data_IF_287912633545
#
_entry.id   IF_287912633545
#
_cell.length_a   1.000
_cell.length_b   1.000
_cell.length_c   1.000
_cell.angle_alpha   90.00
_cell.angle_beta   90.00
_cell.angle_gamma   90.00
#
_symmetry.space_group_name_H-M   'P 1'
#
loop_
_entity.id
_entity.type
_entity.pdbx_description
1 polymer ?
#
# COMPACT_ATOMS: atom_id res chain seq x y z
N UNK A 1 -11.66 -17.17 14.69
CA UNK A 1 -10.57 -16.07 15.28
C UNK A 1 -11.30 -14.91 14.24
N UNK A 2 -11.22 -13.40 15.02
CA UNK A 2 -11.17 -12.05 14.46
C UNK A 2 -10.06 -11.29 14.44
N UNK A 3 -10.12 -10.92 13.28
CA UNK A 3 -9.12 -10.31 12.53
C UNK A 3 -9.63 -8.82 11.93
N UNK A 4 -8.30 -7.23 12.58
CA UNK A 4 -8.72 -6.35 12.24
C UNK A 4 -7.41 -5.83 11.80
N UNK A 5 -7.57 -4.99 10.41
CA UNK A 5 -6.48 -4.41 10.11
C UNK A 5 -6.74 -2.59 10.56
N UNK A 6 -6.00 -2.32 10.96
CA UNK A 6 -5.71 -0.61 10.94
C UNK A 6 -4.61 -0.04 10.13
N UNK A 7 -5.33 0.90 9.51
CA UNK A 7 -4.11 1.65 8.40
C UNK A 7 -4.73 3.31 8.51
N UNK A 8 -3.91 3.92 8.79
CA UNK A 8 -3.89 5.66 8.56
C UNK A 8 -4.19 6.52 7.44
N UNK A 9 -3.46 5.56 6.27
CA UNK A 9 -3.72 5.66 5.23
C UNK A 9 -4.89 5.38 3.97
N UNK A 10 -5.25 5.39 3.05
CA UNK A 10 -5.51 4.47 2.22
C UNK A 10 -5.24 2.69 1.57
N UNK A 11 -6.03 1.92 1.98
CA UNK A 11 -5.34 0.57 2.21
C UNK A 11 -4.68 0.24 0.43
N UNK A 12 -3.94 -0.50 0.66
CA UNK A 12 -2.65 -0.85 -0.87
C UNK A 12 -1.14 -0.66 -0.27
N UNK A 13 -0.91 0.60 0.77
CA UNK A 13 -0.09 0.83 1.17
C UNK A 13 1.12 1.72 0.19
N UNK A 14 1.87 1.61 0.62
CA UNK A 14 3.15 2.31 -0.17
C UNK A 14 3.45 1.30 -1.40
N UNK A 15 3.68 0.33 -2.12
CA UNK A 15 3.82 -0.53 -2.42
C UNK A 15 2.99 -0.32 -4.22
N UNK A 16 1.71 -0.29 -3.79
CA UNK A 16 0.75 -0.33 -4.72
C UNK A 16 0.64 0.76 -5.22
N UNK A 17 0.20 1.60 -4.25
CA UNK A 17 -0.38 3.48 -4.39
C UNK A 17 0.94 4.58 -4.62
N UNK A 18 1.91 4.42 -4.07
CA UNK A 18 3.15 5.24 -4.07
C UNK A 18 4.53 4.83 -4.53
N UNK A 19 4.68 3.52 -4.55
CA UNK A 19 6.17 2.71 -4.53
C UNK A 19 5.87 1.75 -5.94
N UNK A 20 6.33 0.48 -5.89
CA UNK A 20 6.80 -0.21 -7.30
C UNK A 20 6.03 -0.27 -8.10
N UNK A 21 4.49 -0.51 -8.18
CA UNK A 21 3.52 -0.50 -9.20
C UNK A 21 3.63 0.60 -9.76
N UNK A 22 3.11 2.15 -9.36
CA UNK A 22 3.68 3.57 -10.13
C UNK A 22 4.76 3.73 -10.93
N UNK A 23 5.63 3.00 -9.93
CA UNK A 23 7.40 3.03 -10.81
C UNK A 23 7.36 2.20 -12.01
N UNK A 24 6.76 1.07 -11.77
CA UNK A 24 6.89 0.08 -12.91
C UNK A 24 6.36 0.84 -14.51
N UNK A 25 4.97 1.17 -14.44
CA UNK A 25 4.64 2.22 -15.20
C UNK A 25 5.07 3.32 -16.03
N UNK A 26 5.88 3.78 -14.79
CA UNK A 26 6.39 5.31 -15.86
C UNK A 26 8.04 4.54 -15.88
N UNK A 27 8.42 3.52 -15.65
CA UNK A 27 10.11 3.29 -15.83
C UNK A 27 9.37 2.48 -17.52
N UNK A 28 8.10 2.04 -17.74
CA UNK A 28 7.88 1.18 -18.66
C UNK A 28 7.74 2.43 -19.71
N UNK A 29 7.17 3.52 -19.54
CA UNK A 29 7.20 4.66 -20.72
C UNK A 29 8.75 5.12 -21.13
N UNK A 30 9.89 5.04 -20.29
CA UNK A 30 11.25 5.65 -20.13
C UNK A 30 11.84 4.89 -21.12
N UNK A 31 11.68 3.15 -20.30
CA UNK A 31 12.50 2.40 -21.84
C UNK A 31 12.35 2.43 -23.02
N UNK A 32 11.08 2.81 -23.56
CA UNK A 32 10.65 2.82 -24.49
C UNK A 32 11.43 3.75 -25.28
N UNK A 33 11.53 4.95 -25.13
CA UNK A 33 12.33 6.09 -25.53
C UNK A 33 13.73 6.00 -25.75
N UNK A 34 14.63 4.96 -24.41
CA UNK A 34 15.53 4.41 -24.46
C UNK A 34 15.95 3.65 -25.39
N UNK A 35 15.19 2.85 -25.54
CA UNK A 35 14.81 1.02 -26.63
C UNK A 35 15.04 1.94 -28.14
N UNK A 36 14.49 3.18 -28.29
CA UNK A 36 14.05 3.95 -29.69
C UNK A 36 15.36 4.11 -30.43
N UNK A 37 16.22 5.02 -28.85
CA UNK A 37 17.39 5.90 -29.31
C UNK A 37 18.28 4.43 -29.81
N UNK A 38 18.58 3.73 -28.42
CA UNK A 38 19.72 2.51 -29.02
C UNK A 38 19.69 1.97 -29.98
N UNK A 39 18.42 1.49 -30.55
CA UNK A 39 18.02 1.02 -32.24
C UNK A 39 18.32 2.00 -33.37
N UNK A 40 18.73 3.64 -33.36
CA UNK A 40 18.36 4.48 -34.20
C UNK A 40 19.99 3.98 -35.01
N UNK A 41 19.83 3.94 -36.54
CA UNK A 41 20.99 3.31 -37.43
C UNK A 41 20.40 1.87 -37.56
N UNK A 42 20.19 0.93 -36.50
CA UNK A 42 19.94 -0.35 -36.46
C UNK A 42 18.54 -0.72 -37.08
N UNK A 43 18.26 0.02 -38.21
CA UNK A 43 16.81 -1.08 -38.97
C UNK A 43 15.71 -0.07 -37.63
N UNK A 44 16.15 0.84 -36.73
CA UNK A 44 14.89 1.81 -36.50
C UNK A 44 15.30 3.04 -36.70
N UNK A 45 13.93 3.88 -37.24
CA UNK A 45 14.30 5.02 -37.98
C UNK A 45 13.29 5.88 -36.78
N UNK A 46 14.09 6.86 -35.78
CA UNK A 46 13.49 7.53 -34.57
C UNK A 46 13.04 9.24 -35.10
N UNK A 47 11.93 8.92 -35.38
CA UNK A 47 11.32 9.66 -35.76
C UNK A 47 10.50 11.15 -34.02
N UNK A 48 11.23 11.11 -33.62
CA UNK A 48 10.80 11.98 -32.33
C UNK A 48 9.62 11.71 -31.12
N UNK A 49 10.06 10.38 -30.74
CA UNK A 49 9.63 9.79 -30.02
C UNK A 49 9.72 10.11 -28.57
N UNK A 50 8.21 10.44 -28.32
CA UNK A 50 7.91 11.70 -26.89
C UNK A 50 6.91 11.32 -25.75
N UNK A 51 6.89 11.10 -24.53
CA UNK A 51 6.32 11.19 -23.72
C UNK A 51 5.25 12.71 -23.33
N UNK A 52 4.02 11.90 -24.02
CA UNK A 52 2.90 12.64 -23.44
C UNK A 52 2.60 12.06 -21.83
N UNK A 53 3.40 13.20 -20.82
CA UNK A 53 3.24 12.87 -19.23
C UNK A 53 2.24 12.93 -19.29
N UNK A 54 0.74 13.68 -19.20
CA UNK A 54 -0.43 13.86 -18.80
C UNK A 54 -0.66 12.54 -19.18
N UNK A 55 -1.03 12.05 -20.19
CA UNK A 55 -1.44 10.86 -20.70
C UNK A 55 -0.94 9.64 -19.86
N UNK A 56 0.57 9.29 -19.74
CA UNK A 56 0.64 8.35 -18.92
C UNK A 56 0.70 8.54 -17.41
N UNK A 57 0.26 9.98 -16.74
CA UNK A 57 -0.21 9.93 -15.26
C UNK A 57 -1.07 9.22 -15.02
N UNK A 58 -2.13 9.59 -16.33
CA UNK A 58 -3.85 9.18 -16.06
C UNK A 58 -3.57 7.15 -16.90
N UNK A 59 -2.77 7.00 -17.33
CA UNK A 59 -2.79 5.62 -17.35
C UNK A 59 -2.29 4.66 -16.18
N UNK A 60 -1.03 5.47 -15.47
CA UNK A 60 -0.69 5.08 -14.33
C UNK A 60 -2.16 4.93 -12.59
N UNK A 61 -2.57 6.47 -13.21
CA UNK A 61 -3.97 6.45 -12.11
C UNK A 61 -4.91 5.03 -12.47
N UNK A 62 -5.22 4.56 -13.49
CA UNK A 62 -6.01 3.57 -13.57
C UNK A 62 -5.39 2.36 -12.94
N UNK A 63 -4.35 1.81 -12.52
CA UNK A 63 -3.99 0.92 -12.16
C UNK A 63 -3.81 1.30 -10.48
N UNK A 64 -3.51 2.81 -10.00
CA UNK A 64 -3.91 2.47 -8.15
C UNK A 64 -5.25 3.30 -7.93
N UNK A 65 -6.31 4.00 -8.58
CA UNK A 65 -6.99 4.31 -8.18
C UNK A 65 -8.02 3.87 -7.54
N UNK A 66 -7.93 2.30 -7.93
CA UNK A 66 -9.40 1.82 -7.61
C UNK A 66 -8.78 0.63 -6.43
N UNK A 67 -7.74 0.51 -6.12
CA UNK A 67 -6.55 -0.14 -5.37
C UNK A 67 -7.19 -0.24 -3.83
N UNK A 68 -7.20 1.46 -3.16
CA UNK A 68 -8.05 1.49 -1.76
C UNK A 68 -8.89 0.83 -1.76
N UNK A 69 -10.06 0.95 -2.52
CA UNK A 69 -11.64 0.31 -2.54
C UNK A 69 -11.68 -1.35 -2.64
N UNK A 70 -10.96 -1.71 -3.50
CA UNK A 70 -10.89 -2.92 -3.78
C UNK A 70 -10.25 -4.01 -2.92
N UNK A 71 -9.12 -3.04 -2.07
CA UNK A 71 -8.13 -3.71 -0.87
C UNK A 71 -9.43 -3.94 -0.13
N UNK A 72 -9.96 -2.94 0.40
CA UNK A 72 -10.91 -2.91 1.70
C UNK A 72 -12.13 -4.10 1.09
N UNK A 73 -12.58 -4.01 -0.10
CA UNK A 73 -13.93 -4.71 -0.36
C UNK A 73 -13.32 -6.50 -0.22
N UNK A 74 -11.89 -6.71 -0.36
CA UNK A 74 -11.85 -8.15 0.09
C UNK A 74 -11.45 -8.31 0.71
N UNK A 75 -10.62 -7.15 1.86
CA UNK A 75 -10.64 -7.21 3.48
C UNK A 75 -11.89 -8.20 3.76
N UNK A 76 -12.75 -6.85 3.61
CA UNK A 76 -13.92 -7.28 4.37
C UNK A 76 -14.74 -8.27 3.91
N UNK A 77 -14.33 -8.74 2.43
CA UNK A 77 -15.21 -10.21 2.03
C UNK A 77 -14.60 -11.62 2.67
N UNK A 78 -13.70 -11.16 3.13
CA UNK A 78 -12.86 -12.26 3.66
C UNK A 78 -13.14 -12.36 5.45
N UNK A 79 -14.03 -11.42 5.61
CA UNK A 79 -14.33 -11.36 7.26
C UNK A 79 -13.55 -10.84 8.08
N UNK A 80 -12.45 -9.65 7.77
CA UNK A 80 -11.09 -8.81 8.51
C UNK A 80 -11.68 -7.37 8.68
N UNK A 81 -12.18 -6.94 9.44
CA UNK A 81 -12.59 -5.77 10.12
C UNK A 81 -11.40 -4.78 9.62
N UNK A 82 -12.48 -3.83 8.71
CA UNK A 82 -10.93 -2.61 7.96
C UNK A 82 -11.38 -1.73 9.56
N UNK A 83 -10.55 -0.90 9.83
CA UNK A 83 -10.17 0.52 10.87
C UNK A 83 -9.24 1.17 10.40
N UNK A 84 -9.97 2.73 10.08
CA UNK A 84 -9.07 3.38 9.49
C UNK A 84 -8.74 4.42 11.19
N UNK A 85 -6.99 5.17 10.95
CA UNK A 85 -7.07 6.09 11.98
C UNK A 85 -5.48 5.56 12.25
N UNK A 86 -5.27 6.32 13.75
CA UNK A 86 -3.69 6.39 13.79
C UNK A 86 -3.83 5.27 15.00
N UNK A 87 -2.89 4.39 14.86
CA UNK A 87 -2.93 3.12 16.01
C UNK A 87 -1.77 3.56 16.84
N UNK A 88 -2.19 3.47 18.16
CA UNK A 88 -0.89 3.78 18.98
C UNK A 88 -1.08 2.61 19.84
N UNK A 89 -0.31 1.76 20.62
CA UNK A 89 -0.57 0.43 21.76
C UNK A 89 0.08 1.65 22.95
N UNK A 90 -1.43 1.56 23.50
CA UNK A 90 -1.53 2.33 25.14
C UNK A 90 -0.96 1.10 26.53
N UNK A 91 -1.51 -0.85 25.79
CA UNK A 91 -0.58 -1.45 27.00
C UNK A 91 -0.16 -2.39 25.83
N UNK A 92 0.02 -3.70 26.81
CA UNK A 92 0.16 -4.92 26.13
C UNK A 92 -0.52 -5.60 25.40
N UNK A 93 -1.69 -5.35 25.80
CA UNK A 93 -2.61 -6.24 24.93
C UNK A 93 -3.49 -4.94 24.68
N UNK A 94 -3.53 -3.44 24.62
CA UNK A 94 -4.34 -2.83 24.23
C UNK A 94 -3.29 -2.05 22.94
N UNK A 95 -4.84 -1.19 22.34
CA UNK A 95 -4.59 -0.35 20.93
C UNK A 95 -5.61 0.81 21.56
N UNK A 96 -5.18 2.33 20.87
CA UNK A 96 -6.18 3.08 21.01
C UNK A 96 -5.86 3.79 19.25
N UNK A 97 -6.99 3.67 18.64
CA UNK A 97 -6.88 4.14 17.50
C UNK A 97 -8.01 5.66 17.63
N UNK A 98 -7.53 6.69 17.24
CA UNK A 98 -8.33 8.07 16.86
C UNK A 98 -8.77 8.55 18.17
N UNK A 99 -8.58 7.93 19.41
CA UNK A 99 -9.31 7.97 20.25
C UNK A 99 -9.95 6.86 21.30
N UNK A 100 -10.50 5.84 20.28
CA UNK A 100 -10.87 4.55 20.69
C UNK A 100 -9.88 3.89 21.35
N UNK A 101 -10.47 2.98 22.36
CA UNK A 101 -9.89 1.90 23.31
C UNK A 101 -10.29 0.88 22.09
N UNK A 102 -9.09 -0.43 22.16
CA UNK A 102 -8.97 -1.83 21.57
C UNK A 102 -8.53 -2.61 22.47
N UNK A 103 -8.97 -3.81 22.27
CA UNK A 103 -7.91 -5.16 23.15
C UNK A 103 -8.15 -6.09 21.82
N UNK A 104 -6.85 -6.52 22.11
CA UNK A 104 -6.48 -7.62 21.30
C UNK A 104 -5.42 -9.27 21.86
N UNK A 105 -5.74 -10.59 21.96
CA UNK A 105 -5.13 -11.55 22.22
C UNK A 105 -3.25 -11.27 21.46
N UNK A 106 -3.27 -10.92 20.31
CA UNK A 106 -2.24 -10.80 19.49
C UNK A 106 -1.73 -9.75 18.50
N UNK A 107 -1.21 -9.18 18.04
CA UNK A 107 -0.53 -7.92 17.54
C UNK A 107 0.58 -8.01 16.41
N UNK A 108 -0.08 -7.74 15.50
CA UNK A 108 1.36 -7.64 14.43
C UNK A 108 2.09 -6.69 13.70
N UNK A 109 2.91 -6.27 13.86
CA UNK A 109 3.33 -4.72 13.58
C UNK A 109 4.23 -5.02 11.95
N UNK A 110 3.90 -4.43 10.73
CA UNK A 110 4.62 -4.75 10.23
C UNK A 110 5.97 -4.55 9.55
N UNK A 111 7.05 -4.17 10.98
CA UNK A 111 8.62 -3.55 11.12
C UNK A 111 8.61 -5.43 11.94
N UNK A 112 7.58 -5.49 12.59
CA UNK A 112 8.46 -6.90 13.28
C UNK A 112 7.25 -7.92 13.03
N UNK A 113 7.67 -9.28 12.49
CA UNK A 113 7.20 -10.38 12.04
C UNK A 113 7.29 -11.24 13.12
N UNK A 114 6.54 -11.15 14.49
CA UNK A 114 6.65 -11.86 15.59
C UNK A 114 5.61 -11.34 16.71
N UNK A 115 4.13 -11.98 16.66
CA UNK A 115 3.33 -11.79 17.99
C UNK A 115 4.19 -11.91 18.99
N UNK A 116 4.32 -10.79 19.52
CA UNK A 116 4.50 -10.47 21.21
C UNK A 116 3.90 -9.29 21.39
N UNK A 117 3.42 -9.82 23.20
CA UNK A 117 3.34 -8.21 23.95
C UNK A 117 4.54 -7.45 23.53
N UNK A 118 3.49 -6.28 23.30
CA UNK A 118 4.55 -5.06 23.15
C UNK A 118 4.21 -4.07 24.27
N UNK A 119 5.08 -3.06 24.32
CA UNK A 119 5.43 -2.45 25.74
C UNK A 119 6.33 -1.09 24.64
N UNK A 120 5.64 0.28 24.52
CA UNK A 120 6.03 1.29 24.21
C UNK A 120 5.27 1.81 22.73
N UNK A 121 5.44 3.21 22.86
CA UNK A 121 4.85 4.07 22.00
C UNK A 121 5.16 3.88 20.64
N UNK A 122 4.64 3.02 19.62
CA UNK A 122 4.91 3.26 18.32
C UNK A 122 3.39 3.48 17.38
N UNK A 123 3.89 4.47 16.48
CA UNK A 123 2.46 5.04 15.64
C UNK A 123 3.07 4.47 14.69
N UNK A 124 2.25 3.44 13.62
CA UNK A 124 1.76 3.25 12.61
C UNK A 124 1.09 1.98 11.95
N UNK A 125 0.78 1.79 10.91
CA UNK A 125 0.14 0.52 10.56
C UNK A 125 0.12 -0.98 11.54
N UNK A 126 -0.96 -1.47 11.92
CA UNK A 126 -0.84 -2.40 12.74
C UNK A 126 -2.12 -3.22 11.83
N UNK A 127 -1.69 -4.81 12.19
CA UNK A 127 -2.94 -5.95 11.21
C UNK A 127 -2.79 -6.56 13.50
N UNK A 128 -4.50 -6.08 13.76
CA UNK A 128 -5.09 -6.77 14.69
C UNK A 128 -5.38 -8.15 14.78
N UNK A 129 -5.00 -8.91 15.60
CA UNK A 129 -5.78 -10.30 15.92
C UNK A 129 -6.43 -10.04 16.67
N UNK A 130 -8.11 -9.26 16.67
CA UNK A 130 -8.90 -9.15 17.99
C UNK A 130 -9.83 -10.91 18.47
N UNK A 131 -9.28 -10.88 19.40
CA UNK A 131 -9.91 -11.93 20.58
C UNK A 131 -10.83 -11.67 21.74
N UNK A 132 -12.03 -12.17 21.19
CA UNK A 132 -12.51 -12.30 22.94
C UNK A 132 -11.67 -13.62 23.72
#
# INVERSE_FOLDING_TARGET
MRVGIVDALPYGGTGALRGCDPKKILRRGAEVIDTARLMRRKGITDYGVSIDWSALMRHKRGFTDAVPQGMEDELTGNGVTTLRGNARFTGPNQLKIDGTQHRAKCFLEPSRFSCRRFVGGVTGRCAVSLSM
#
